data_IF_657651398325
#
_entry.id   IF_657651398325
#
_cell.length_a   1.000
_cell.length_b   1.000
_cell.length_c   1.000
_cell.angle_alpha   90.00
_cell.angle_beta   90.00
_cell.angle_gamma   90.00
#
_symmetry.space_group_name_H-M   'P 1'
#
loop_
_entity.id
_entity.type
_entity.pdbx_description
1 polymer ?
#
# COMPACT_ATOMS: atom_id res chain seq x y z
N UNK A 1 84.24 68.17 47.08
CA UNK A 1 83.26 68.78 45.83
C UNK A 1 82.31 67.85 45.12
N UNK A 2 81.23 68.09 44.43
CA UNK A 2 80.33 67.69 43.46
C UNK A 2 79.49 66.09 43.98
N UNK A 3 78.45 66.16 44.22
CA UNK A 3 77.42 66.13 43.45
C UNK A 3 77.57 65.63 42.28
N UNK A 4 76.64 64.67 41.81
CA UNK A 4 76.24 63.81 40.92
C UNK A 4 74.65 63.51 41.31
N UNK A 5 74.06 64.45 40.59
CA UNK A 5 72.32 63.98 40.79
C UNK A 5 71.88 62.92 39.73
N UNK A 6 71.66 61.56 40.63
CA UNK A 6 71.03 60.26 39.88
C UNK A 6 69.41 60.92 39.44
N UNK A 7 69.54 61.43 38.62
CA UNK A 7 67.30 61.20 38.01
C UNK A 7 67.48 59.91 38.17
N UNK A 8 66.92 59.73 38.80
CA UNK A 8 65.99 58.25 38.94
C UNK A 8 64.55 58.64 38.55
N UNK A 9 64.04 58.29 36.92
CA UNK A 9 63.03 58.66 35.94
C UNK A 9 62.67 57.82 35.22
N UNK A 10 63.06 56.47 36.05
CA UNK A 10 62.49 54.92 35.78
C UNK A 10 61.01 54.56 36.32
N UNK A 11 60.58 55.78 35.92
CA UNK A 11 58.99 55.60 35.94
C UNK A 11 58.63 54.69 34.82
N UNK A 12 58.26 53.28 35.65
CA UNK A 12 57.93 52.32 35.15
C UNK A 12 56.34 52.43 34.59
N UNK A 13 56.35 52.83 33.40
CA UNK A 13 55.26 52.62 32.67
C UNK A 13 54.55 51.35 31.81
N UNK A 14 55.05 50.12 32.97
CA UNK A 14 54.54 48.79 32.79
C UNK A 14 53.65 48.46 33.56
N UNK A 15 52.97 49.29 33.35
CA UNK A 15 51.49 48.70 34.02
C UNK A 15 50.69 49.22 33.12
N UNK A 16 51.08 49.11 31.83
CA UNK A 16 50.59 48.91 30.69
C UNK A 16 49.76 47.28 30.94
N UNK A 17 48.19 47.37 31.49
CA UNK A 17 46.85 47.16 31.36
C UNK A 17 47.05 46.22 30.03
N UNK A 18 47.28 44.53 30.20
CA UNK A 18 47.36 43.48 28.96
C UNK A 18 46.04 44.24 29.55
N UNK A 19 44.58 44.53 29.33
CA UNK A 19 43.26 44.35 28.58
C UNK A 19 43.52 42.99 27.71
N UNK A 20 43.06 41.84 28.58
CA UNK A 20 43.15 40.49 27.53
C UNK A 20 42.48 40.35 26.91
N UNK A 21 41.74 41.40 25.45
CA UNK A 21 40.80 40.87 24.49
C UNK A 21 40.60 39.51 24.26
N UNK A 22 39.83 38.86 25.43
CA UNK A 22 39.18 37.55 25.40
C UNK A 22 38.61 37.61 24.07
N UNK A 23 39.48 36.98 23.16
CA UNK A 23 38.05 36.98 21.64
C UNK A 23 37.49 36.10 21.95
N UNK A 24 36.11 36.53 22.32
CA UNK A 24 35.08 35.35 22.20
C UNK A 24 35.28 34.59 21.21
N UNK A 25 35.88 33.46 21.06
CA UNK A 25 35.50 32.28 20.05
C UNK A 25 34.24 32.18 20.13
N UNK A 26 33.55 32.78 18.63
CA UNK A 26 32.38 32.41 18.58
C UNK A 26 32.44 30.91 18.20
N UNK A 27 31.87 29.52 18.74
CA UNK A 27 31.32 28.92 18.97
C UNK A 27 30.66 28.61 17.66
N UNK A 28 31.39 27.98 16.65
CA UNK A 28 30.67 27.58 15.18
C UNK A 28 29.80 26.54 15.82
N UNK A 29 28.66 26.83 16.01
CA UNK A 29 27.44 25.90 16.25
C UNK A 29 27.68 25.07 14.85
N UNK A 30 27.74 23.76 15.59
CA UNK A 30 27.94 22.62 14.09
C UNK A 30 26.57 22.51 13.89
N UNK A 31 25.80 23.45 13.06
CA UNK A 31 24.45 22.89 12.44
C UNK A 31 24.51 21.45 11.25
N UNK A 32 25.49 20.98 10.55
CA UNK A 32 25.71 20.29 10.18
C UNK A 32 25.78 19.01 10.48
N UNK A 33 25.76 18.50 12.09
CA UNK A 33 25.83 17.33 12.36
C UNK A 33 24.36 16.34 12.66
N UNK A 34 23.43 17.80 12.68
CA UNK A 34 22.05 17.34 13.20
C UNK A 34 21.55 17.18 11.51
N UNK A 35 21.42 17.36 10.35
CA UNK A 35 21.22 17.70 9.13
C UNK A 35 21.90 16.53 8.27
N UNK A 36 23.08 16.39 8.67
CA UNK A 36 23.89 14.56 8.20
C UNK A 36 22.88 13.84 8.76
N UNK A 37 22.83 13.70 10.31
CA UNK A 37 21.93 12.50 10.99
C UNK A 37 20.77 12.35 10.36
N UNK A 38 19.83 13.58 9.99
CA UNK A 38 18.76 12.97 9.42
C UNK A 38 18.63 13.10 7.74
N UNK A 39 19.78 13.25 7.14
CA UNK A 39 20.24 12.86 6.05
C UNK A 39 20.28 11.25 6.32
N UNK A 40 20.74 10.92 6.82
CA UNK A 40 21.48 9.29 7.27
C UNK A 40 19.69 8.16 7.96
N UNK A 41 19.51 8.72 8.31
CA UNK A 41 18.16 8.47 8.77
C UNK A 41 16.99 8.13 7.62
N UNK A 42 17.23 9.37 7.54
CA UNK A 42 16.05 8.84 6.00
C UNK A 42 16.61 8.38 4.67
N UNK A 43 17.86 8.31 4.82
CA UNK A 43 19.09 7.23 3.52
C UNK A 43 18.52 5.71 4.14
N UNK A 44 18.54 5.43 5.36
CA UNK A 44 18.13 4.55 6.03
C UNK A 44 17.09 3.78 6.08
N UNK A 45 16.04 4.62 5.96
CA UNK A 45 14.25 4.64 5.79
C UNK A 45 14.25 4.26 4.64
N UNK A 46 14.69 5.07 3.22
CA UNK A 46 14.74 4.61 1.91
C UNK A 46 15.09 2.94 1.59
N UNK A 47 16.56 2.97 2.14
CA UNK A 47 17.13 1.74 1.62
C UNK A 47 15.88 0.24 2.38
N UNK A 48 15.31 0.97 3.66
CA UNK A 48 14.70 -0.30 4.35
C UNK A 48 13.41 -0.72 3.60
N UNK A 49 12.26 1.03 3.12
CA UNK A 49 11.51 0.85 2.45
C UNK A 49 11.91 -0.07 0.81
N UNK A 50 12.96 -0.12 0.14
CA UNK A 50 13.24 -0.52 -0.94
C UNK A 50 13.02 -2.22 -1.09
N UNK A 51 13.91 -2.53 0.47
CA UNK A 51 13.57 -3.80 0.71
C UNK A 51 12.90 -4.64 0.82
N UNK A 52 11.67 -3.71 1.43
CA UNK A 52 10.78 -4.56 1.63
C UNK A 52 9.91 -4.33 0.67
N UNK A 53 10.09 -3.63 -0.47
CA UNK A 53 9.58 -3.57 -1.86
C UNK A 53 10.23 -4.42 -2.64
N UNK A 54 11.07 -4.71 -2.93
CA UNK A 54 11.55 -6.04 -3.26
C UNK A 54 11.23 -6.80 -3.18
N UNK A 55 11.50 -7.45 -1.70
CA UNK A 55 10.37 -8.82 -1.36
C UNK A 55 8.94 -8.91 -1.61
N UNK A 56 8.57 -8.20 -1.38
CA UNK A 56 6.81 -7.85 -1.57
C UNK A 56 6.73 -8.08 -2.84
N UNK A 57 7.57 -8.02 -4.18
CA UNK A 57 7.32 -8.55 -5.49
C UNK A 57 7.71 -10.20 -5.43
N UNK A 58 8.55 -10.49 -5.02
CA UNK A 58 9.12 -11.71 -4.99
C UNK A 58 8.00 -12.86 -3.94
N UNK A 59 7.37 -12.40 -2.58
CA UNK A 59 7.12 -13.19 -2.06
C UNK A 59 5.13 -13.27 -2.04
N UNK A 60 4.89 -11.95 -2.90
CA UNK A 60 3.40 -12.07 -3.37
C UNK A 60 3.10 -12.44 -4.35
N UNK A 61 4.09 -13.09 -5.27
CA UNK A 61 3.61 -13.42 -6.55
C UNK A 61 2.87 -14.47 -6.34
N UNK A 62 1.97 -14.46 -7.24
CA UNK A 62 0.79 -15.06 -7.76
C UNK A 62 1.28 -16.68 -8.60
N UNK A 63 1.70 -17.74 -7.52
CA UNK A 63 1.13 -19.12 -7.91
C UNK A 63 0.32 -20.05 -8.14
N UNK A 64 -0.39 -19.67 -7.09
CA UNK A 64 -1.84 -20.49 -6.84
C UNK A 64 -3.13 -19.39 -6.90
N UNK A 65 -4.27 -19.49 -7.48
CA UNK A 65 -5.75 -18.90 -7.27
C UNK A 65 -6.88 -19.86 -7.19
N UNK A 66 -7.83 -20.01 -6.07
CA UNK A 66 -8.87 -20.80 -5.85
C UNK A 66 -10.42 -19.98 -5.44
N UNK A 67 -10.90 -20.45 -6.31
CA UNK A 67 -12.66 -20.36 -6.14
C UNK A 67 -13.32 -21.17 -5.37
N UNK A 68 -14.19 -20.39 -4.62
CA UNK A 68 -14.86 -20.86 -3.69
C UNK A 68 -15.96 -20.34 -3.85
N UNK A 69 -17.10 -21.20 -3.86
CA UNK A 69 -18.52 -21.33 -3.29
C UNK A 69 -19.32 -20.92 -5.06
N UNK A 70 -18.55 -20.43 -5.98
CA UNK A 70 -19.08 -21.12 -7.09
C UNK A 70 -19.90 -22.27 -7.81
N UNK A 71 -21.11 -21.76 -8.16
CA UNK A 71 -21.53 -23.35 -8.40
C UNK A 71 -22.17 -22.92 -10.11
N UNK A 72 -22.52 -22.23 -10.36
CA UNK A 72 -22.89 -21.43 -11.93
C UNK A 72 -22.06 -21.12 -12.46
N UNK A 73 -20.37 -20.93 -12.10
CA UNK A 73 -20.12 -20.67 -12.80
C UNK A 73 -18.27 -21.32 -12.30
N UNK A 74 -17.99 -21.62 -13.47
CA UNK A 74 -16.29 -22.37 -13.99
C UNK A 74 -15.36 -21.65 -13.26
N UNK A 75 -14.32 -22.22 -12.72
CA UNK A 75 -13.17 -21.60 -12.07
C UNK A 75 -12.53 -20.35 -12.97
N UNK A 76 -12.31 -20.96 -13.58
CA UNK A 76 -11.46 -20.18 -15.19
C UNK A 76 -12.51 -19.22 -15.23
N UNK A 77 -13.75 -18.86 -15.23
CA UNK A 77 -14.51 -17.55 -15.96
C UNK A 77 -14.20 -16.91 -14.73
N UNK A 78 -14.35 -17.22 -13.01
CA UNK A 78 -14.50 -16.15 -11.98
C UNK A 78 -12.89 -15.79 -12.16
N UNK A 79 -11.83 -16.61 -12.04
CA UNK A 79 -10.66 -16.12 -12.19
C UNK A 79 -10.46 -14.77 -13.42
N UNK A 80 -10.75 -15.17 -14.21
CA UNK A 80 -10.83 -14.21 -15.35
C UNK A 80 -11.73 -12.78 -15.55
N UNK A 81 -13.04 -12.68 -14.95
CA UNK A 81 -13.69 -11.79 -14.50
C UNK A 81 -12.76 -11.27 -13.22
N UNK A 82 -12.11 -11.64 -12.44
CA UNK A 82 -11.70 -10.95 -10.98
C UNK A 82 -10.28 -10.23 -10.76
N UNK A 83 -9.60 -11.38 -11.45
CA UNK A 83 -7.61 -11.41 -11.58
C UNK A 83 -7.55 -10.62 -12.92
N UNK A 84 -6.71 -9.49 -12.42
CA UNK A 84 -6.01 -8.70 -13.88
C UNK A 84 -5.32 -9.58 -14.57
N UNK A 85 -5.53 -10.19 -15.79
CA UNK A 85 -3.98 -10.77 -16.09
C UNK A 85 -3.40 -9.65 -17.21
N UNK A 86 -2.09 -9.74 -16.55
CA UNK A 86 -0.85 -8.82 -16.70
C UNK A 86 0.38 -9.22 -16.00
N UNK A 87 1.43 -9.50 -16.82
CA UNK A 87 2.69 -9.72 -16.49
C UNK A 87 3.14 -9.20 -15.33
N UNK A 88 3.38 -7.84 -15.14
CA UNK A 88 3.63 -7.12 -13.97
C UNK A 88 2.71 -6.94 -13.15
N UNK A 89 1.32 -7.61 -13.23
CA UNK A 89 0.36 -7.74 -12.16
C UNK A 89 -0.13 -8.95 -11.65
N UNK A 90 0.78 -9.85 -11.90
CA UNK A 90 0.96 -10.96 -10.95
C UNK A 90 1.29 -10.97 -9.97
N UNK A 91 0.91 -9.82 -8.96
CA UNK A 91 1.51 -9.57 -7.82
C UNK A 91 0.30 -9.70 -6.60
N UNK A 92 -0.35 -10.30 -6.03
CA UNK A 92 -1.34 -10.87 -4.97
C UNK A 92 -1.76 -9.22 -4.26
N UNK A 93 -0.26 -8.78 -3.59
CA UNK A 93 -0.71 -7.41 -3.33
C UNK A 93 -1.32 -6.33 -4.07
N UNK A 94 -0.73 -6.54 -5.47
CA UNK A 94 -1.40 -5.26 -6.21
C UNK A 94 -3.04 -6.04 -6.70
N UNK A 95 -3.11 -6.92 -6.78
CA UNK A 95 -4.55 -7.48 -6.56
C UNK A 95 -5.49 -7.13 -5.73
N UNK A 96 -5.05 -7.35 -4.49
CA UNK A 96 -5.94 -7.16 -3.55
C UNK A 96 -6.41 -5.75 -3.56
N UNK A 97 -5.35 -5.07 -3.54
CA UNK A 97 -5.16 -3.24 -3.29
C UNK A 97 -6.26 -2.20 -4.26
N UNK A 98 -6.11 -3.15 -5.64
CA UNK A 98 -6.74 -2.75 -6.62
C UNK A 98 -8.45 -3.17 -6.66
N UNK A 99 -8.28 -4.25 -6.34
CA UNK A 99 -9.92 -4.47 -5.70
C UNK A 99 -10.71 -4.53 -4.69
N UNK A 100 -9.73 -3.58 -3.75
CA UNK A 100 -10.45 -2.86 -2.61
C UNK A 100 -10.91 -1.31 -3.27
N UNK A 101 -10.23 -0.85 -4.14
CA UNK A 101 -10.42 0.37 -4.32
C UNK A 101 -11.45 0.62 -5.83
N UNK A 102 -11.15 -0.45 -6.42
CA UNK A 102 -12.35 -1.26 -7.96
C UNK A 102 -12.98 -2.69 -8.04
N UNK A 103 -13.78 -2.43 -7.18
CA UNK A 103 -14.35 -3.62 -6.80
C UNK A 103 -14.58 -4.26 -8.43
N UNK A 104 -14.93 -5.85 -8.00
CA UNK A 104 -14.87 -6.67 -9.27
C UNK A 104 -16.55 -6.00 -9.99
N UNK A 105 -16.20 -6.28 -11.37
CA UNK A 105 -17.49 -5.78 -12.40
C UNK A 105 -18.52 -6.63 -12.18
N UNK A 106 -19.89 -6.69 -12.36
CA UNK A 106 -20.90 -7.21 -11.99
C UNK A 106 -20.58 -8.20 -12.86
N UNK A 107 -20.82 -9.71 -12.51
CA UNK A 107 -21.14 -10.91 -12.94
C UNK A 107 -22.40 -11.65 -12.64
N UNK A 108 -23.10 -11.82 -13.54
CA UNK A 108 -24.07 -12.39 -13.68
C UNK A 108 -24.45 -13.60 -12.71
N UNK A 109 -25.30 -13.42 -11.84
CA UNK A 109 -25.56 -14.15 -11.02
C UNK A 109 -24.16 -14.25 -9.95
N UNK A 110 -23.40 -13.41 -9.68
CA UNK A 110 -22.88 -13.17 -8.88
C UNK A 110 -23.11 -12.16 -7.85
N UNK A 111 -23.59 -12.52 -6.02
CA UNK A 111 -23.80 -10.94 -5.48
C UNK A 111 -22.24 -10.19 -5.18
N UNK A 112 -21.46 -11.43 -4.62
CA UNK A 112 -20.45 -10.20 -4.46
C UNK A 112 -18.97 -11.94 -4.52
N UNK A 113 -18.03 -11.14 -4.76
CA UNK A 113 -16.41 -11.93 -5.06
C UNK A 113 -15.27 -11.49 -4.02
N UNK A 114 -15.08 -11.51 -3.15
CA UNK A 114 -14.10 -11.31 -2.94
C UNK A 114 -12.61 -11.70 -2.69
N UNK A 115 -11.52 -10.78 -3.09
CA UNK A 115 -9.93 -11.67 -2.66
C UNK A 115 -9.51 -11.61 -1.44
N UNK A 116 -8.95 -13.06 -0.92
CA UNK A 116 -8.49 -13.12 -0.17
C UNK A 116 -7.01 -13.76 0.09
N UNK A 117 -6.22 -13.60 1.30
CA UNK A 117 -4.85 -14.62 1.05
C UNK A 117 -5.26 -15.62 1.97
N UNK A 118 -5.24 -16.74 1.34
CA UNK A 118 -4.36 -18.45 2.27
C UNK A 118 -2.96 -18.27 2.81
N UNK A 119 -2.04 -17.74 1.45
CA UNK A 119 -0.65 -17.55 1.90
C UNK A 119 -0.10 -16.14 0.73
N UNK A 120 0.77 -15.94 0.90
CA UNK A 120 1.16 -14.90 0.93
C UNK A 120 1.02 -15.00 -1.28
N UNK A 121 1.52 -16.17 -1.38
CA UNK A 121 1.84 -16.49 -3.26
C UNK A 121 0.42 -17.21 -3.38
N UNK A 122 -1.03 -17.59 -2.39
CA UNK A 122 -2.49 -18.31 -3.12
C UNK A 122 -3.09 -17.50 -2.95
N UNK A 123 -3.84 -16.93 -3.34
CA UNK A 123 -4.98 -16.03 -3.48
C UNK A 123 -6.36 -16.85 -3.18
N UNK A 124 -7.06 -16.74 -2.70
CA UNK A 124 -8.32 -17.06 -2.56
C UNK A 124 -9.92 -15.85 -3.26
N UNK A 125 -10.50 -16.63 -4.01
CA UNK A 125 -11.33 -15.73 -4.58
C UNK A 125 -12.80 -16.79 -3.97
N UNK A 126 -13.22 -15.62 -2.74
CA UNK A 126 -14.88 -16.38 -2.33
C UNK A 126 -15.70 -15.25 -3.08
N UNK A 127 -16.94 -16.72 -3.46
CA UNK A 127 -17.98 -15.92 -4.43
C UNK A 127 -19.22 -16.34 -3.51
N UNK A 128 -19.76 -15.37 -3.29
CA UNK A 128 -21.26 -15.47 -3.20
C UNK A 128 -22.31 -14.96 -4.48
N UNK A 129 -22.54 -16.19 -4.57
CA UNK A 129 -24.12 -16.56 -5.65
C UNK A 129 -25.64 -15.84 -5.37
N UNK A 130 -25.90 -15.19 -6.51
CA UNK A 130 -27.24 -14.71 -5.86
C UNK A 130 -28.52 -16.01 -5.50
N UNK A 131 -28.99 -15.62 -4.42
CA UNK A 131 -30.21 -16.40 -4.46
C UNK A 131 -31.56 -16.46 -5.04
N UNK A 132 -31.48 -17.74 -5.87
CA UNK A 132 -32.58 -17.73 -7.09
C UNK A 132 -33.29 -18.92 -6.48
N UNK A 133 -34.72 -18.64 -6.44
CA UNK A 133 -35.68 -19.35 -6.03
C UNK A 133 -36.45 -20.40 -7.37
N UNK A 134 -36.87 -19.01 -8.09
CA UNK A 134 -37.73 -19.49 -9.74
C UNK A 134 -37.00 -18.86 -10.36
N UNK A 135 -37.45 -19.32 -12.13
CA UNK A 135 -37.08 -18.38 -12.93
C UNK A 135 -38.56 -18.86 -13.92
N UNK A 136 -39.03 -17.85 -14.77
CA UNK A 136 -39.70 -18.13 -15.96
C UNK A 136 -38.98 -17.65 -17.41
N UNK A 137 -39.26 -18.34 -18.67
CA UNK A 137 -39.17 -17.67 -19.73
C UNK A 137 -39.43 -16.90 -20.67
N UNK A 138 -38.99 -15.67 -21.21
CA UNK A 138 -39.76 -14.22 -21.15
C UNK A 138 -39.72 -14.77 -22.81
N UNK A 139 -41.01 -13.88 -23.83
CA UNK A 139 -40.72 -14.11 -24.88
C UNK A 139 -39.72 -13.84 -26.06
N UNK A 140 -38.53 -13.30 -25.62
CA UNK A 140 -37.29 -13.83 -26.32
C UNK A 140 -36.60 -14.46 -26.53
N UNK A 141 -36.82 -15.59 -25.43
CA UNK A 141 -35.87 -16.61 -25.41
C UNK A 141 -34.77 -16.55 -24.06
N UNK A 142 -34.89 -15.50 -23.55
CA UNK A 142 -34.26 -15.19 -22.07
C UNK A 142 -35.21 -15.70 -20.91
N UNK A 143 -34.11 -15.98 -19.50
CA UNK A 143 -35.02 -16.21 -18.47
C UNK A 143 -34.68 -15.11 -17.66
N UNK A 144 -36.31 -14.71 -17.00
CA UNK A 144 -36.22 -13.87 -15.75
C UNK A 144 -35.40 -14.98 -14.33
N UNK A 145 -35.05 -14.25 -13.39
CA UNK A 145 -34.81 -15.10 -12.66
C UNK A 145 -34.99 -14.42 -11.52
N UNK A 146 -35.58 -14.76 -10.09
CA UNK A 146 -36.14 -14.18 -9.22
C UNK A 146 -36.39 -15.07 -7.92
N UNK A 147 -35.18 -14.23 -6.73
CA UNK A 147 -35.57 -14.73 -5.37
C UNK A 147 -37.17 -15.18 -4.86
N UNK A 148 -37.04 -15.79 -3.48
CA UNK A 148 -38.12 -16.10 -2.65
C UNK A 148 -39.01 -15.27 -2.54
N UNK A 149 -38.70 -13.48 -1.73
CA UNK A 149 -39.10 -12.22 -2.14
C UNK A 149 -40.16 -11.98 -3.27
N UNK A 150 -39.95 -12.83 -4.50
CA UNK A 150 -40.50 -12.70 -5.93
C UNK A 150 -39.37 -11.03 -6.52
N UNK A 151 -38.33 -10.80 -6.41
CA UNK A 151 -37.30 -9.82 -6.68
C UNK A 151 -36.52 -10.41 -7.79
N UNK A 152 -36.73 -9.77 -9.17
CA UNK A 152 -36.19 -10.34 -10.32
C UNK A 152 -34.21 -9.91 -9.66
N UNK A 153 -33.61 -11.08 -10.06
CA UNK A 153 -31.98 -11.32 -9.47
C UNK A 153 -31.38 -10.96 -10.37
N UNK A 154 -31.74 -11.60 -11.81
CA UNK A 154 -30.97 -11.74 -13.21
C UNK A 154 -32.29 -11.68 -14.09
N UNK A 155 -31.61 -11.05 -15.31
CA UNK A 155 -32.09 -11.70 -16.87
C UNK A 155 -31.30 -11.92 -17.65
N UNK A 156 -31.15 -13.58 -18.18
CA UNK A 156 -29.76 -13.78 -18.47
C UNK A 156 -30.58 -15.14 -19.90
N UNK A 157 -29.85 -15.29 -20.76
CA UNK A 157 -29.93 -16.55 -22.05
C UNK A 157 -29.29 -17.36 -21.12
N UNK A 158 -28.43 -17.63 -20.06
CA UNK A 158 -28.20 -18.79 -19.50
C UNK A 158 -29.10 -19.44 -18.63
N UNK A 159 -29.35 -20.93 -18.98
CA UNK A 159 -30.20 -21.56 -18.34
C UNK A 159 -29.55 -22.24 -17.22
N UNK A 160 -29.99 -21.99 -15.86
CA UNK A 160 -28.99 -22.30 -14.72
C UNK A 160 -29.94 -23.51 -14.15
N UNK A 161 -29.14 -24.52 -13.65
CA UNK A 161 -29.69 -25.78 -13.22
C UNK A 161 -30.10 -25.54 -11.80
N UNK A 162 -31.25 -26.25 -11.57
CA UNK A 162 -31.34 -26.22 -9.94
C UNK A 162 -32.38 -25.53 -9.84
N UNK A 163 -33.02 -24.25 -10.44
CA UNK A 163 -33.78 -23.15 -10.59
C UNK A 163 -35.11 -24.24 -10.85
N UNK A 164 -36.16 -23.74 -10.03
CA UNK A 164 -37.25 -24.20 -10.29
C UNK A 164 -38.00 -23.45 -11.89
N UNK A 165 -38.87 -23.64 -12.88
CA UNK A 165 -39.65 -22.98 -13.83
C UNK A 165 -40.93 -22.31 -12.74
N UNK A 166 -41.17 -21.28 -13.27
CA UNK A 166 -42.71 -21.09 -12.74
C UNK A 166 -43.22 -20.57 -13.96
N UNK A 167 -44.55 -21.44 -14.40
CA UNK A 167 -44.90 -21.11 -15.79
C UNK A 167 -45.95 -19.84 -15.24
#
# INVERSE_FOLDING_TARGET
GYISYLDDDTFDDRVMDKSETRGKSKGKRKRGSSLLKIVDIILGLVIVALITFLLSISVFQIRKVTVVGSKIWDENTIKSQTIIQNDYKNNGLYQYFYRLIRPVKEIPFVESAKLSFETPSHLVITVQEKKLLGRAQMSDGKYVYFNDDGVIKEISDKLVDGVLPVN
#
